data_IF_246019504320
#
_entry.id   IF_246019504320
#
_cell.length_a   1.000
_cell.length_b   1.000
_cell.length_c   1.000
_cell.angle_alpha   90.00
_cell.angle_beta   90.00
_cell.angle_gamma   90.00
#
_symmetry.space_group_name_H-M   'P 1'
#
loop_
_entity.id
_entity.type
_entity.pdbx_description
1 polymer ?
#
# COMPACT_ATOMS: atom_id res chain seq x y z
N UNK A 1 -2.32 -15.42 22.25
CA UNK A 1 -3.19 -15.72 21.02
C UNK A 1 -4.52 -14.43 20.19
N UNK A 2 -4.29 -14.73 18.89
CA UNK A 2 -6.00 -13.95 18.25
C UNK A 2 -6.81 -13.81 18.86
N UNK A 3 -7.33 -15.31 18.86
CA UNK A 3 -8.99 -15.67 19.44
C UNK A 3 -8.61 -15.24 21.11
N UNK A 4 -7.53 -15.47 21.58
CA UNK A 4 -7.91 -15.43 23.10
C UNK A 4 -8.02 -14.21 23.50
N UNK A 5 -7.17 -12.96 22.59
CA UNK A 5 -7.62 -11.60 22.64
C UNK A 5 -8.63 -11.03 22.46
N UNK A 6 -9.67 -11.40 21.60
CA UNK A 6 -10.78 -11.62 20.36
C UNK A 6 -11.66 -11.53 21.28
N UNK A 7 -11.85 -12.73 22.12
CA UNK A 7 -12.97 -12.86 23.48
C UNK A 7 -13.30 -11.96 24.03
N UNK A 8 -12.36 -11.15 24.55
CA UNK A 8 -12.35 -9.95 25.81
C UNK A 8 -13.35 -9.23 24.86
N UNK A 9 -13.28 -8.80 23.75
CA UNK A 9 -14.42 -7.91 22.67
C UNK A 9 -15.87 -8.22 22.43
N UNK A 10 -15.62 -9.82 22.13
CA UNK A 10 -16.80 -10.12 21.85
C UNK A 10 -17.18 -11.98 22.24
N UNK A 11 -17.73 -11.49 23.53
CA UNK A 11 -17.66 -12.79 24.02
C UNK A 11 -18.90 -13.27 23.79
N UNK A 12 -19.94 -12.83 23.23
CA UNK A 12 -21.03 -13.80 22.95
C UNK A 12 -20.76 -13.91 20.91
N UNK A 13 -19.27 -14.13 20.62
CA UNK A 13 -19.56 -14.68 19.56
C UNK A 13 -19.84 -14.61 17.99
N UNK A 14 -20.46 -12.87 18.15
CA UNK A 14 -21.04 -12.04 17.16
C UNK A 14 -20.26 -12.08 16.06
N UNK A 15 -18.62 -12.49 16.53
CA UNK A 15 -17.85 -12.12 14.60
C UNK A 15 -17.47 -10.51 14.45
N UNK A 16 -18.46 -9.91 15.57
CA UNK A 16 -18.10 -8.55 15.43
C UNK A 16 -17.64 -7.26 16.32
N UNK A 17 -16.97 -6.72 16.26
CA UNK A 17 -16.00 -5.15 16.90
C UNK A 17 -16.41 -4.09 16.49
N UNK A 18 -16.80 -3.12 17.27
CA UNK A 18 -16.70 -1.83 16.39
C UNK A 18 -15.23 -1.25 16.27
N UNK A 19 -15.15 -0.61 15.04
CA UNK A 19 -13.59 0.01 14.46
C UNK A 19 -13.37 0.97 15.41
N UNK A 20 -13.94 1.55 16.50
CA UNK A 20 -13.18 2.27 17.82
C UNK A 20 -12.25 1.65 18.32
N UNK A 21 -12.32 0.10 18.45
CA UNK A 21 -11.67 -0.64 19.35
C UNK A 21 -10.38 -1.56 18.63
N UNK A 22 -10.46 -1.03 17.25
CA UNK A 22 -9.08 -1.72 16.67
C UNK A 22 -7.91 -1.69 16.78
N UNK A 23 -8.01 0.05 17.24
CA UNK A 23 -6.34 0.40 17.53
C UNK A 23 -5.75 -0.30 18.78
N UNK A 24 -6.84 -0.28 19.66
CA UNK A 24 -6.26 -0.80 20.80
C UNK A 24 -6.37 -2.51 21.01
N UNK A 25 -7.19 -3.24 20.07
CA UNK A 25 -6.98 -4.35 19.94
C UNK A 25 -5.40 -5.34 18.98
N UNK A 26 -5.51 -4.22 17.98
CA UNK A 26 -4.29 -5.06 17.49
C UNK A 26 -2.41 -4.49 18.16
N UNK A 27 -2.94 -3.00 19.08
CA UNK A 27 -1.90 -3.06 20.14
C UNK A 27 -1.55 -4.24 21.20
N UNK A 28 -2.79 -4.75 21.25
CA UNK A 28 -2.63 -5.84 22.60
C UNK A 28 -2.39 -7.27 22.34
N UNK A 29 -2.37 -7.44 21.54
CA UNK A 29 -2.08 -8.67 20.45
C UNK A 29 -0.37 -8.99 20.95
N UNK A 30 0.07 -9.94 20.39
CA UNK A 30 1.21 -10.57 20.61
C UNK A 30 2.09 -10.51 19.08
N UNK A 31 3.20 -10.55 19.12
CA UNK A 31 4.41 -10.34 17.81
C UNK A 31 3.74 -12.52 17.25
N UNK A 32 3.33 -12.71 16.17
CA UNK A 32 3.93 -11.58 15.00
C UNK A 32 2.85 -10.12 14.50
N UNK A 33 1.45 -10.60 14.94
CA UNK A 33 0.49 -9.89 14.52
C UNK A 33 0.44 -8.55 15.10
N UNK A 34 0.95 -8.40 16.22
CA UNK A 34 1.11 -7.27 17.09
C UNK A 34 1.00 -5.55 16.09
N UNK A 35 0.33 -4.89 15.90
CA UNK A 35 1.18 -3.49 15.47
C UNK A 35 0.95 -2.44 16.69
N UNK A 36 1.90 -1.87 17.00
CA UNK A 36 2.01 -1.09 18.61
C UNK A 36 1.79 0.10 17.91
N UNK A 37 1.20 1.14 19.54
CA UNK A 37 0.91 2.35 18.85
C UNK A 37 2.04 3.66 18.60
N UNK A 38 1.77 4.28 17.80
CA UNK A 38 0.40 4.80 16.67
C UNK A 38 0.41 3.68 15.48
N UNK A 39 -0.55 3.00 15.41
CA UNK A 39 -1.27 2.27 14.86
C UNK A 39 -1.91 3.16 13.52
N UNK A 40 -2.40 4.17 12.85
CA UNK A 40 -3.30 4.86 12.79
C UNK A 40 -3.24 4.60 11.11
N UNK A 41 -2.20 4.79 10.29
CA UNK A 41 -1.33 4.37 9.37
C UNK A 41 -1.18 3.09 8.98
N UNK A 42 -0.45 2.76 9.72
CA UNK A 42 -0.61 1.11 9.70
C UNK A 42 -1.94 0.46 8.86
N UNK A 43 -2.85 0.90 10.56
CA UNK A 43 -4.21 0.36 9.92
C UNK A 43 -5.23 0.90 8.76
N UNK A 44 -5.05 2.40 8.01
CA UNK A 44 -5.38 2.76 7.22
C UNK A 44 -4.72 2.32 6.22
N UNK A 45 -3.39 1.52 5.76
CA UNK A 45 -3.09 0.75 4.88
C UNK A 45 -3.72 -0.92 4.59
N UNK A 46 -4.15 -1.08 5.68
CA UNK A 46 -4.84 -2.46 5.44
C UNK A 46 -6.36 -2.63 5.10
N UNK A 47 -6.71 -1.51 4.35
CA UNK A 47 -8.01 -1.54 3.61
C UNK A 47 -9.52 -2.58 4.33
N UNK A 48 -9.43 -2.59 5.43
CA UNK A 48 -10.28 -3.37 6.06
C UNK A 48 -11.46 -2.95 6.04
N UNK A 49 -12.60 -3.77 5.45
CA UNK A 49 -13.66 -3.41 5.49
C UNK A 49 -14.54 -3.02 6.63
N UNK A 50 -15.31 -1.69 6.43
CA UNK A 50 -16.12 -1.60 7.64
C UNK A 50 -18.21 -1.95 6.82
N UNK A 51 -18.60 -2.46 8.11
CA UNK A 51 -19.99 -2.89 7.66
C UNK A 51 -21.31 -2.01 8.49
N UNK A 52 -22.15 -2.10 8.24
CA UNK A 52 -22.66 -1.16 9.21
C UNK A 52 -22.61 -1.21 10.86
N UNK A 53 -22.85 0.10 10.87
CA UNK A 53 -22.63 0.81 12.76
C UNK A 53 -21.33 0.75 12.75
N UNK A 54 -20.44 0.86 11.70
CA UNK A 54 -19.16 0.70 12.20
C UNK A 54 -18.04 -0.31 12.61
N UNK A 55 -18.95 -1.41 11.95
CA UNK A 55 -18.62 -2.58 12.99
C UNK A 55 -17.45 -3.56 11.84
N UNK A 56 -16.87 -4.19 12.04
CA UNK A 56 -15.65 -4.85 11.21
C UNK A 56 -15.45 -6.42 11.75
N UNK A 57 -15.54 -7.14 10.68
CA UNK A 57 -15.89 -8.44 10.94
C UNK A 57 -13.96 -9.63 11.07
N UNK A 58 -14.28 -10.64 12.20
CA UNK A 58 -12.82 -10.92 12.49
C UNK A 58 -12.22 -11.67 11.66
N UNK A 59 -12.55 -12.18 10.50
CA UNK A 59 -11.49 -12.89 9.75
C UNK A 59 -11.36 -12.14 9.21
N UNK A 60 -11.91 -10.49 8.64
CA UNK A 60 -11.20 -9.49 7.71
C UNK A 60 -9.93 -9.12 8.10
N UNK A 61 -10.24 -8.44 9.88
CA UNK A 61 -9.14 -8.58 10.77
C UNK A 61 -8.07 -9.04 10.69
N UNK A 62 -8.13 -10.21 11.60
CA UNK A 62 -7.24 -11.33 10.69
C UNK A 62 -6.44 -11.56 9.34
N UNK A 63 -7.63 -11.63 8.42
CA UNK A 63 -6.75 -11.70 6.90
C UNK A 63 -5.74 -10.48 6.55
N UNK A 64 -6.36 -9.42 7.30
CA UNK A 64 -5.71 -8.07 6.96
C UNK A 64 -4.35 -7.88 7.57
N UNK A 65 -4.29 -8.55 9.01
CA UNK A 65 -2.91 -8.69 9.35
C UNK A 65 -1.99 -9.37 9.14
N UNK A 66 -2.42 -11.05 8.75
CA UNK A 66 -1.75 -11.40 7.59
C UNK A 66 -1.07 -11.16 6.79
N UNK A 67 -1.74 -10.23 5.70
CA UNK A 67 -1.40 -9.60 4.45
C UNK A 67 -0.05 -8.59 5.11
N UNK A 68 -0.09 -8.07 6.17
CA UNK A 68 0.68 -7.08 6.75
C UNK A 68 1.74 -7.58 7.07
N UNK A 69 1.86 -8.43 7.63
CA UNK A 69 3.03 -9.38 8.32
C UNK A 69 3.80 -9.74 7.06
N UNK A 70 3.05 -11.00 6.14
CA UNK A 70 3.53 -11.33 5.02
C UNK A 70 4.29 -10.20 4.21
N UNK A 71 3.52 -9.43 4.06
CA UNK A 71 4.01 -8.32 3.01
C UNK A 71 5.31 -7.10 3.58
N UNK A 72 5.14 -7.28 4.72
CA UNK A 72 6.43 -6.93 5.63
C UNK A 72 7.62 -7.63 5.41
N UNK A 73 7.50 -8.80 5.06
CA UNK A 73 9.14 -9.70 4.89
C UNK A 73 9.17 -9.62 3.14
N UNK A 74 8.19 -9.03 2.54
CA UNK A 74 8.53 -8.87 1.05
C UNK A 74 9.18 -7.80 0.56
N UNK A 75 9.41 -7.25 1.37
CA UNK A 75 10.00 -5.62 1.74
C UNK A 75 11.61 -5.85 1.72
N UNK A 76 12.35 -7.06 2.23
CA UNK A 76 13.62 -7.09 2.05
C UNK A 76 14.08 -8.11 0.99
N UNK A 77 14.29 -7.35 0.00
CA UNK A 77 14.93 -7.83 -0.99
C UNK A 77 15.28 -6.75 -1.90
N UNK A 78 16.44 -5.34 -1.51
CA UNK A 78 16.94 -4.70 -2.59
C UNK A 78 17.71 -5.71 -3.30
N UNK A 79 17.86 -6.82 -4.48
CA UNK A 79 18.22 -7.61 -4.97
C UNK A 79 19.03 -5.92 -5.96
N UNK A 80 20.34 -5.85 -5.67
CA UNK A 80 21.22 -4.91 -6.72
C UNK A 80 21.62 -5.80 -7.62
N UNK A 81 20.86 -5.67 -8.74
CA UNK A 81 21.51 -6.19 -10.12
C UNK A 81 20.31 -5.48 -11.05
N UNK A 82 20.38 -4.05 -11.05
CA UNK A 82 20.04 -3.46 -12.21
C UNK A 82 21.26 -3.00 -13.12
N UNK A 83 21.59 -3.58 -13.68
CA UNK A 83 22.50 -3.10 -14.94
C UNK A 83 21.16 -3.09 -16.05
N UNK A 84 20.78 -2.04 -16.60
CA UNK A 84 20.35 -1.40 -17.73
C UNK A 84 21.21 -1.26 -18.79
N UNK A 85 21.38 -1.65 -19.78
CA UNK A 85 22.50 -1.28 -20.84
C UNK A 85 21.86 -0.32 -21.54
N UNK A 86 22.81 1.04 -21.42
CA UNK A 86 22.04 2.57 -22.36
C UNK A 86 22.36 2.29 -23.34
N UNK A 87 21.21 2.27 -23.85
CA UNK A 87 20.92 2.16 -25.60
C UNK A 87 20.97 3.71 -25.81
N UNK A 88 21.75 4.58 -26.31
CA UNK A 88 21.95 5.74 -27.22
C UNK A 88 21.76 5.04 -28.73
N UNK A 89 20.25 5.32 -28.91
CA UNK A 89 20.13 5.26 -30.16
C UNK A 89 20.21 6.67 -30.78
N UNK A 90 20.58 6.76 -31.55
CA UNK A 90 21.07 8.03 -32.67
C UNK A 90 19.90 8.91 -33.11
N UNK A 91 19.48 9.98 -32.73
CA UNK A 91 18.93 10.99 -33.00
C UNK A 91 18.33 10.83 -35.01
N UNK A 92 17.33 10.92 -35.07
CA UNK A 92 16.34 10.88 -36.20
C UNK A 92 16.97 11.40 -37.48
N UNK A 93 17.11 10.68 -38.60
CA UNK A 93 17.56 11.16 -39.71
C UNK A 93 15.79 11.81 -40.47
N UNK A 94 15.40 13.20 -40.57
CA UNK A 94 14.82 13.64 -41.27
C UNK A 94 14.98 14.97 -41.98
N UNK A 95 16.20 15.49 -43.07
CA UNK A 95 15.99 16.27 -43.71
C UNK A 95 14.52 16.60 -44.40
N UNK A 96 14.24 17.57 -44.38
CA UNK A 96 13.68 18.33 -45.72
C UNK A 96 13.93 19.21 -45.52
N UNK A 97 14.29 20.99 -46.38
CA UNK A 97 14.45 22.01 -46.51
C UNK A 97 13.10 22.73 -46.53
N UNK A 98 12.55 23.65 -46.18
CA UNK A 98 12.95 25.22 -47.19
C UNK A 98 12.16 26.26 -45.55
N UNK A 99 12.18 27.15 -46.61
CA UNK A 99 11.64 28.65 -45.53
C UNK A 99 12.84 29.46 -45.31
N UNK A 100 14.01 30.28 -46.36
CA UNK A 100 14.51 31.58 -46.07
C UNK A 100 13.66 32.58 -46.95
N UNK A 101 12.88 33.32 -45.96
CA UNK A 101 12.33 34.48 -46.63
C UNK A 101 13.25 35.79 -47.11
N UNK A 102 12.73 36.79 -48.04
CA UNK A 102 12.38 37.92 -48.02
C UNK A 102 13.90 38.18 -48.90
N UNK A 103 13.73 39.80 -49.54
CA UNK A 103 13.19 40.58 -50.10
C UNK A 103 13.97 41.50 -50.42
N UNK A 104 14.27 42.09 -51.60
CA UNK A 104 14.34 43.21 -52.08
C UNK A 104 14.61 43.75 -54.21
N UNK A 105 13.20 44.07 -54.70
CA UNK A 105 13.24 45.56 -54.96
C UNK A 105 14.15 46.38 -55.35
N UNK A 106 13.86 46.79 -57.21
CA UNK A 106 13.72 47.29 -57.95
C UNK A 106 15.24 48.33 -57.86
N UNK A 107 16.09 48.61 -59.31
CA UNK A 107 15.87 49.79 -60.02
C UNK A 107 16.87 48.99 -61.12
#
# INVERSE_FOLDING_TARGET
>A
MYYEKWQSLDPSGSQFIQYEQLSDFVDGLESPLRIPKPNHFALAGLDLPICENDRMHCVDILDGLTKYFLGAFDAEVPNGDAEAPIDIKKRSSKRLSSHNNDSATST
#
